data_IF_282914589598
#
_entry.id   IF_282914589598
#
_cell.length_a   1.000
_cell.length_b   1.000
_cell.length_c   1.000
_cell.angle_alpha   90.00
_cell.angle_beta   90.00
_cell.angle_gamma   90.00
#
_symmetry.space_group_name_H-M   'P 1'
#
loop_
_entity.id
_entity.type
_entity.pdbx_description
1 polymer ?
#
# COMPACT_ATOMS: atom_id res chain seq x y z
N UNK A 1 22.18 -16.73 -1.10
CA UNK A 1 23.18 -17.06 0.18
C UNK A 1 23.07 -16.01 1.19
N UNK A 2 23.26 -16.99 2.38
CA UNK A 2 22.15 -16.89 3.61
C UNK A 2 24.26 -16.25 4.57
N UNK A 3 23.71 -14.75 5.34
CA UNK A 3 24.99 -14.54 5.93
C UNK A 3 24.98 -15.37 7.69
N UNK A 4 26.49 -15.85 7.70
CA UNK A 4 26.50 -16.69 9.25
C UNK A 4 26.27 -15.62 10.26
N UNK A 5 26.00 -13.96 9.75
CA UNK A 5 25.67 -13.18 11.26
C UNK A 5 24.26 -13.20 11.19
N UNK A 6 23.29 -13.44 10.22
CA UNK A 6 21.57 -13.42 10.59
C UNK A 6 21.24 -14.14 11.58
N UNK A 7 20.32 -13.66 12.29
CA UNK A 7 19.81 -14.66 13.05
C UNK A 7 18.60 -15.14 12.31
N UNK A 8 18.31 -16.58 12.49
CA UNK A 8 16.99 -17.30 11.66
C UNK A 8 16.33 -18.19 12.84
N UNK A 9 14.90 -17.70 12.85
CA UNK A 9 14.51 -18.88 13.96
C UNK A 9 14.80 -20.52 13.13
N UNK A 10 14.55 -20.90 13.86
CA UNK A 10 14.46 -22.87 13.33
C UNK A 10 13.46 -23.03 13.07
N UNK A 11 12.05 -22.50 13.39
CA UNK A 11 10.53 -22.37 12.98
C UNK A 11 10.21 -21.60 11.87
N UNK A 12 11.33 -20.70 11.48
CA UNK A 12 11.09 -20.09 10.04
C UNK A 12 11.24 -20.97 8.67
N UNK A 13 10.10 -20.55 7.82
CA UNK A 13 10.35 -21.39 6.53
C UNK A 13 11.01 -20.18 5.53
N UNK A 14 11.84 -20.51 4.79
CA UNK A 14 12.69 -19.90 3.93
C UNK A 14 12.89 -20.77 2.47
N UNK A 15 12.57 -19.96 1.60
CA UNK A 15 12.49 -20.80 0.47
C UNK A 15 13.55 -20.63 -0.55
N UNK A 16 13.70 -20.86 -1.67
CA UNK A 16 14.93 -21.08 -2.80
C UNK A 16 15.27 -20.40 -3.23
N UNK A 17 16.65 -20.31 -3.15
CA UNK A 17 17.30 -18.32 -3.71
C UNK A 17 17.36 -17.41 -3.28
N UNK A 18 17.14 -17.45 -1.76
CA UNK A 18 16.72 -15.85 -1.00
C UNK A 18 17.97 -15.79 -0.42
N UNK A 19 18.26 -14.53 -0.62
CA UNK A 19 19.87 -13.89 -0.20
C UNK A 19 19.54 -12.93 1.28
N UNK A 20 20.14 -13.67 2.46
CA UNK A 20 20.22 -12.89 4.11
C UNK A 20 21.11 -12.42 3.84
N UNK A 21 21.32 -10.90 4.03
CA UNK A 21 22.40 -9.98 4.62
C UNK A 21 23.00 -10.23 6.60
N UNK A 22 23.89 -10.03 6.41
CA UNK A 22 24.31 -9.66 8.39
C UNK A 22 23.36 -9.05 9.08
N UNK A 23 23.38 -9.91 10.43
CA UNK A 23 22.53 -8.71 11.09
C UNK A 23 21.00 -8.45 10.73
N UNK A 24 20.39 -9.47 9.66
CA UNK A 24 19.35 -9.76 9.56
C UNK A 24 18.24 -10.54 10.60
N UNK A 25 17.13 -10.36 11.31
CA UNK A 25 16.83 -11.32 12.46
C UNK A 25 14.98 -11.74 11.64
N UNK A 26 15.31 -12.92 11.52
CA UNK A 26 14.11 -13.70 11.04
C UNK A 26 13.33 -14.32 12.48
N UNK A 27 12.23 -14.25 12.87
CA UNK A 27 11.50 -14.96 14.00
C UNK A 27 10.70 -16.11 13.83
N UNK A 28 10.46 -16.71 14.63
CA UNK A 28 9.76 -17.62 14.28
C UNK A 28 8.19 -17.37 13.93
N UNK A 29 7.54 -18.30 13.00
CA UNK A 29 6.29 -18.54 12.25
C UNK A 29 6.56 -17.69 11.60
N UNK A 30 7.31 -17.30 10.60
CA UNK A 30 7.90 -16.31 9.29
C UNK A 30 7.98 -17.46 8.40
N UNK A 31 7.08 -16.93 7.12
CA UNK A 31 7.29 -17.84 5.52
C UNK A 31 7.98 -16.98 4.82
N UNK A 32 8.83 -17.47 3.89
CA UNK A 32 9.28 -16.12 2.92
C UNK A 32 9.49 -17.23 1.97
N UNK A 33 8.90 -16.54 1.02
CA UNK A 33 8.81 -17.53 -0.55
C UNK A 33 9.88 -17.25 -1.04
N UNK A 34 10.58 -17.73 -2.74
CA UNK A 34 11.39 -18.12 -3.18
C UNK A 34 11.86 -16.24 -4.09
N UNK A 35 13.49 -16.27 -4.19
CA UNK A 35 14.32 -15.58 -4.87
C UNK A 35 14.07 -14.29 -4.18
N UNK A 36 13.83 -14.13 -2.87
CA UNK A 36 13.79 -13.00 -2.04
C UNK A 36 15.13 -12.44 -1.50
N UNK A 37 15.60 -10.86 -1.85
CA UNK A 37 16.79 -10.40 -1.12
C UNK A 37 16.23 -9.75 0.26
N UNK A 38 17.26 -9.96 1.28
CA UNK A 38 16.97 -9.36 2.51
C UNK A 38 17.90 -8.73 2.81
N UNK A 39 18.34 -7.80 2.73
CA UNK A 39 19.25 -6.44 2.95
C UNK A 39 19.79 -6.53 4.79
N UNK A 40 21.31 -6.16 5.47
CA UNK A 40 21.38 -5.97 6.45
C UNK A 40 20.54 -5.04 7.31
N UNK A 41 20.66 -5.61 8.02
CA UNK A 41 19.49 -4.83 9.61
C UNK A 41 18.35 -4.88 9.25
N UNK A 42 17.67 -5.65 8.58
CA UNK A 42 16.05 -5.45 7.91
C UNK A 42 15.74 -6.38 9.08
N UNK A 43 13.89 -6.65 9.67
CA UNK A 43 13.57 -7.49 10.78
C UNK A 43 12.45 -8.10 10.36
N UNK A 44 12.33 -9.17 10.04
CA UNK A 44 11.04 -9.66 9.81
C UNK A 44 10.54 -10.95 11.44
N UNK A 45 9.50 -10.14 11.40
CA UNK A 45 8.95 -10.68 12.88
C UNK A 45 7.96 -11.46 12.57
N UNK A 46 7.21 -12.36 13.67
CA UNK A 46 6.31 -13.24 14.09
C UNK A 46 5.05 -12.88 12.98
N UNK A 47 4.60 -13.81 12.54
CA UNK A 47 3.19 -13.69 11.56
C UNK A 47 3.61 -13.00 10.06
N UNK A 48 5.06 -12.96 9.99
CA UNK A 48 5.09 -12.34 8.38
C UNK A 48 4.78 -13.43 7.33
N UNK A 49 4.05 -12.79 6.24
CA UNK A 49 4.01 -13.78 5.25
C UNK A 49 4.49 -13.08 3.81
N UNK A 50 5.89 -13.36 3.37
CA UNK A 50 6.21 -13.18 2.39
C UNK A 50 6.14 -13.99 0.98
N UNK A 51 5.84 -13.00 0.02
CA UNK A 51 5.71 -13.93 -1.40
C UNK A 51 7.61 -13.99 -1.74
N UNK A 52 7.54 -13.74 -3.27
CA UNK A 52 8.49 -14.27 -4.17
C UNK A 52 9.48 -12.86 -5.19
N UNK A 53 10.47 -13.00 -5.22
CA UNK A 53 11.07 -11.66 -5.57
C UNK A 53 10.95 -10.38 -4.89
N UNK A 54 10.70 -10.61 -3.41
CA UNK A 54 11.43 -9.13 -2.69
C UNK A 54 12.64 -8.74 -2.80
N UNK A 55 12.89 -7.46 -2.90
CA UNK A 55 13.96 -7.16 -2.21
C UNK A 55 13.52 -6.22 -0.95
N UNK A 56 14.51 -6.14 0.10
CA UNK A 56 13.95 -5.84 1.44
C UNK A 56 15.17 -4.91 2.24
N UNK A 57 15.02 -3.38 2.47
CA UNK A 57 16.47 -2.62 2.18
C UNK A 57 16.68 -2.60 3.72
N UNK A 58 17.63 -1.89 4.29
CA UNK A 58 18.02 -2.07 5.49
C UNK A 58 17.65 -1.03 6.39
N UNK A 59 17.27 -1.79 7.65
CA UNK A 59 16.49 -1.46 8.55
C UNK A 59 14.58 -1.22 8.81
N UNK A 60 14.14 -1.66 7.51
CA UNK A 60 12.60 -2.42 7.27
C UNK A 60 12.30 -3.00 8.08
N UNK A 61 11.36 -3.09 8.63
CA UNK A 61 10.57 -3.97 9.96
C UNK A 61 9.45 -4.68 8.95
N UNK A 62 8.90 -5.75 9.18
CA UNK A 62 7.91 -6.53 8.40
C UNK A 62 7.36 -7.24 9.48
N UNK A 63 6.18 -7.21 10.30
CA UNK A 63 4.92 -7.86 10.95
C UNK A 63 5.45 -7.73 12.31
N UNK A 64 5.60 -6.43 12.76
CA UNK A 64 5.52 -5.79 14.32
C UNK A 64 4.62 -5.64 14.58
N UNK A 65 4.28 -5.87 15.94
CA UNK A 65 2.80 -5.45 16.55
C UNK A 65 2.21 -4.17 16.55
N UNK A 66 0.57 -4.51 16.15
CA UNK A 66 0.43 -3.49 16.34
C UNK A 66 0.12 -2.26 17.28
N UNK A 67 0.59 -1.42 16.41
CA UNK A 67 0.19 0.19 17.66
C UNK A 67 -1.12 1.03 18.11
N UNK A 68 -1.82 -0.61 18.68
CA UNK A 68 -3.73 -0.09 18.87
C UNK A 68 -3.31 -0.88 20.48
N UNK A 69 -3.92 0.05 21.42
CA UNK A 69 -4.10 -0.12 22.83
C UNK A 69 -5.00 -1.24 22.73
N UNK A 70 -6.17 -1.55 21.81
CA UNK A 70 -6.86 -2.72 22.28
C UNK A 70 -5.72 -4.34 21.33
N UNK A 71 -4.84 -3.80 21.11
CA UNK A 71 -4.28 -5.29 20.96
C UNK A 71 -3.96 -6.07 22.24
N UNK A 72 -4.12 -7.24 22.33
CA UNK A 72 -4.13 -8.29 23.06
C UNK A 72 -3.12 -9.47 22.97
N UNK A 73 -2.14 -9.38 21.79
CA UNK A 73 -1.20 -10.20 21.18
C UNK A 73 -1.98 -11.53 20.62
N UNK A 74 -2.91 -11.50 19.84
CA UNK A 74 -3.49 -12.41 18.53
C UNK A 74 -2.16 -12.45 17.62
N UNK A 75 -3.10 -13.88 17.45
CA UNK A 75 -2.55 -14.48 16.50
C UNK A 75 -3.15 -13.71 15.26
N UNK A 76 -1.81 -12.93 14.42
CA UNK A 76 -2.41 -12.02 13.16
C UNK A 76 -0.59 -12.11 11.84
N UNK A 77 -1.13 -11.59 11.10
CA UNK A 77 0.01 -11.64 9.90
C UNK A 77 -0.02 -10.15 9.36
N UNK A 78 1.16 -10.13 8.89
CA UNK A 78 1.56 -9.05 7.82
C UNK A 78 1.89 -9.92 6.65
N UNK A 79 1.11 -9.83 5.61
CA UNK A 79 1.12 -10.78 4.40
C UNK A 79 1.48 -10.04 3.08
N UNK A 80 2.63 -9.96 2.77
CA UNK A 80 3.42 -9.50 1.68
C UNK A 80 3.48 -10.23 0.52
N UNK A 81 3.08 -9.75 -0.95
CA UNK A 81 2.78 -10.57 -1.94
C UNK A 81 3.87 -10.41 -2.91
N UNK A 82 4.48 -10.60 -4.24
CA UNK A 82 5.42 -10.64 -5.04
C UNK A 82 6.06 -9.40 -5.29
N UNK A 83 7.05 -9.55 -5.86
CA UNK A 83 8.44 -8.58 -6.29
C UNK A 83 8.00 -7.02 -6.00
N UNK A 84 7.76 -6.78 -4.62
CA UNK A 84 8.02 -5.40 -3.63
C UNK A 84 9.19 -5.50 -3.60
N UNK A 85 9.47 -3.82 -3.67
CA UNK A 85 10.26 -3.19 -3.36
C UNK A 85 10.14 -2.33 -1.90
N UNK A 86 11.05 -2.95 -0.98
CA UNK A 86 10.50 -2.34 0.56
C UNK A 86 11.86 -2.00 0.91
N UNK A 87 11.58 -0.24 0.65
CA UNK A 87 13.36 0.60 0.91
C UNK A 87 13.28 0.58 2.80
N UNK A 88 14.37 1.45 2.74
CA UNK A 88 14.90 1.12 4.16
C UNK A 88 14.26 2.00 4.86
N UNK A 89 14.37 1.58 6.58
CA UNK A 89 13.25 2.11 7.25
C UNK A 89 11.79 1.89 7.22
N UNK A 90 11.49 1.20 6.27
CA UNK A 90 9.29 0.70 6.24
C UNK A 90 9.03 0.13 7.17
N UNK A 91 8.29 0.13 8.09
CA UNK A 91 7.90 -0.51 9.13
C UNK A 91 6.14 -1.09 8.49
N UNK A 92 6.11 -2.44 8.69
CA UNK A 92 4.80 -2.70 8.30
C UNK A 92 4.23 -3.48 9.60
N UNK A 93 2.97 -2.95 10.05
CA UNK A 93 2.41 -4.03 10.97
C UNK A 93 1.66 -5.23 11.01
N UNK A 94 1.61 -5.91 11.73
CA UNK A 94 0.56 -7.22 11.57
C UNK A 94 -1.11 -6.67 11.99
N UNK A 95 -1.88 -7.56 11.26
CA UNK A 95 -3.28 -6.93 11.36
C UNK A 95 -3.78 -7.14 13.21
N UNK A 96 -5.08 -6.87 13.37
CA UNK A 96 -5.31 -7.14 14.66
C UNK A 96 -6.70 -7.62 14.85
N UNK A 97 -7.10 -7.92 15.61
CA UNK A 97 -8.54 -9.32 15.89
C UNK A 97 -9.61 -8.80 14.64
N UNK A 98 -9.31 -7.27 14.50
CA UNK A 98 -10.67 -6.58 13.58
C UNK A 98 -10.56 -7.29 11.85
N UNK A 99 -9.72 -7.66 11.88
CA UNK A 99 -9.23 -8.07 10.16
C UNK A 99 -8.61 -9.38 10.01
N UNK A 100 -7.42 -9.95 11.09
CA UNK A 100 -6.62 -10.71 11.47
C UNK A 100 -5.09 -10.17 10.45
N UNK A 101 -5.07 -9.61 9.34
CA UNK A 101 -3.59 -9.38 8.57
C UNK A 101 -4.04 -7.90 8.26
N UNK A 102 -2.58 -7.41 7.74
CA UNK A 102 -2.44 -6.58 7.08
C UNK A 102 -1.78 -6.65 5.34
N UNK A 103 -2.10 -6.50 4.69
CA UNK A 103 -2.05 -6.68 3.22
C UNK A 103 -1.12 -5.75 2.45
N UNK A 104 -0.26 -6.28 1.80
CA UNK A 104 0.73 -5.86 0.65
C UNK A 104 0.27 -6.65 -0.44
N UNK A 105 0.29 -5.99 -1.84
CA UNK A 105 0.01 -6.67 -2.60
C UNK A 105 1.21 -7.01 -3.37
N UNK A 106 1.65 -7.36 -5.04
CA UNK A 106 2.32 -7.22 -5.37
C UNK A 106 3.45 -6.31 -6.70
N UNK A 107 4.44 -6.31 -6.47
CA UNK A 107 4.85 -5.19 -7.80
C UNK A 107 4.69 -3.59 -7.27
N UNK A 108 4.72 -3.41 -6.16
CA UNK A 108 4.46 -2.38 -5.26
C UNK A 108 6.39 -1.64 -4.58
N UNK A 109 6.33 -0.48 -4.83
CA UNK A 109 7.54 0.34 -4.33
C UNK A 109 6.86 1.12 -3.01
N UNK A 110 7.82 0.70 -1.65
CA UNK A 110 7.35 1.59 -0.66
C UNK A 110 8.26 2.13 -0.42
N UNK A 111 8.66 3.39 -0.20
CA UNK A 111 10.07 4.36 -0.19
C UNK A 111 10.15 4.55 1.23
N UNK A 112 11.24 5.01 1.55
CA UNK A 112 11.90 5.52 2.78
C UNK A 112 11.15 6.01 3.75
N UNK A 113 10.87 5.21 5.00
CA UNK A 113 10.34 5.78 5.89
C UNK A 113 8.56 5.23 5.91
N UNK A 114 8.23 4.74 4.91
CA UNK A 114 6.97 4.52 4.69
C UNK A 114 6.31 3.81 5.90
N UNK A 115 5.16 4.15 6.20
CA UNK A 115 4.71 3.25 7.85
C UNK A 115 3.14 2.57 7.40
N UNK A 116 2.97 1.54 7.49
CA UNK A 116 1.85 0.69 7.30
C UNK A 116 1.48 0.07 8.47
N UNK A 117 0.69 0.73 9.11
CA UNK A 117 -0.15 0.31 10.08
C UNK A 117 -1.51 -0.91 10.05
N UNK A 118 -1.45 -1.45 11.29
CA UNK A 118 -2.50 -2.91 11.39
C UNK A 118 -3.91 -2.32 10.29
N UNK A 119 -4.40 -3.55 9.88
CA UNK A 119 -5.34 -4.07 8.79
C UNK A 119 -5.53 -3.28 7.74
N UNK A 120 -4.27 -2.52 7.21
CA UNK A 120 -4.32 -1.61 6.11
C UNK A 120 -4.11 -2.87 4.99
N UNK A 121 -4.91 -2.10 3.83
CA UNK A 121 -4.46 -3.25 2.46
C UNK A 121 -3.98 -2.57 1.70
N UNK A 122 -3.18 -2.76 1.07
CA UNK A 122 -2.37 -2.20 -0.19
C UNK A 122 -2.53 -2.76 -1.54
N UNK A 123 -3.35 -2.66 -2.51
CA UNK A 123 -2.92 -3.25 -3.73
C UNK A 123 -1.75 -3.51 -4.52
N UNK A 124 -1.37 -3.43 -5.70
CA UNK A 124 -0.65 -3.89 -6.49
C UNK A 124 0.09 -2.83 -7.36
N UNK A 125 0.87 -2.66 -7.91
CA UNK A 125 1.96 -1.60 -8.71
C UNK A 125 1.28 -0.20 -8.15
N UNK A 126 1.39 -0.28 -6.56
CA UNK A 126 1.30 0.90 -6.03
C UNK A 126 2.65 1.65 -5.75
N UNK A 127 2.67 3.08 -5.89
CA UNK A 127 4.13 3.62 -5.47
C UNK A 127 3.91 4.69 -4.01
N UNK A 128 4.50 4.01 -3.31
CA UNK A 128 4.46 4.97 -1.84
C UNK A 128 5.55 5.67 -1.60
N UNK A 129 4.98 7.08 -1.40
CA UNK A 129 6.69 8.24 -1.52
C UNK A 129 7.44 8.18 0.05
N UNK A 130 8.11 8.87 0.09
CA UNK A 130 9.24 8.49 1.16
C UNK A 130 8.20 9.43 2.61
N UNK A 131 8.43 9.09 3.74
CA UNK A 131 8.05 9.37 5.03
C UNK A 131 6.46 9.19 5.47
N UNK A 132 5.58 8.74 4.40
CA UNK A 132 4.41 8.84 4.36
C UNK A 132 3.44 7.49 5.16
N UNK A 133 2.92 8.17 6.18
CA UNK A 133 1.86 7.33 7.38
C UNK A 133 0.76 7.18 6.93
N UNK A 134 0.69 6.19 7.03
CA UNK A 134 -1.03 5.07 6.79
C UNK A 134 -1.24 4.72 8.55
N UNK A 135 -2.58 5.08 8.98
CA UNK A 135 -3.25 4.85 9.86
C UNK A 135 -3.72 3.49 9.87
N UNK A 136 -4.28 2.84 11.07
CA UNK A 136 -5.37 1.26 10.65
C UNK A 136 -5.94 1.46 9.51
N UNK A 137 -6.26 0.77 9.10
CA UNK A 137 -7.41 0.18 8.20
C UNK A 137 -7.65 0.67 6.77
N UNK A 138 -6.45 1.11 6.55
CA UNK A 138 -6.47 2.05 4.70
C UNK A 138 -6.72 1.25 4.13
N UNK A 139 -7.17 1.50 2.83
CA UNK A 139 -7.57 0.65 1.42
C UNK A 139 -6.72 1.41 0.67
N UNK A 140 -5.85 0.91 -0.47
CA UNK A 140 -5.55 1.89 -1.47
C UNK A 140 -5.48 0.60 -2.72
N UNK A 141 -6.41 0.99 -3.81
CA UNK A 141 -6.39 -0.22 -4.92
C UNK A 141 -5.44 0.52 -5.61
N UNK A 142 -5.37 -0.63 -6.53
CA UNK A 142 -3.83 -0.58 -7.27
C UNK A 142 -3.72 0.28 -8.49
N UNK A 143 -2.51 0.49 -8.30
CA UNK A 143 -1.71 0.91 -9.48
C UNK A 143 -1.76 2.69 -8.88
N UNK A 144 -2.16 2.95 -7.83
CA UNK A 144 -1.95 4.58 -6.78
C UNK A 144 -0.98 4.61 -7.16
N UNK A 145 -0.73 6.33 -7.07
CA UNK A 145 0.51 7.05 -6.53
C UNK A 145 0.45 7.88 -4.71
N UNK A 146 1.01 7.64 -4.55
CA UNK A 146 0.90 8.32 -3.18
C UNK A 146 2.53 9.01 -3.21
N UNK A 147 2.75 10.28 -3.18
CA UNK A 147 3.80 10.68 -3.19
C UNK A 147 4.41 11.09 -1.53
N UNK A 148 5.70 11.34 -1.50
CA UNK A 148 6.08 12.02 -0.26
C UNK A 148 5.71 12.43 0.89
N UNK A 149 5.77 12.30 2.21
CA UNK A 149 5.08 12.70 3.64
C UNK A 149 3.70 12.70 3.40
N UNK A 150 2.79 11.92 2.92
CA UNK A 150 1.07 11.85 2.90
C UNK A 150 0.75 11.33 4.20
N UNK A 151 0.44 11.81 5.16
CA UNK A 151 -0.51 11.42 6.37
C UNK A 151 -2.30 11.06 6.20
N UNK A 152 -2.67 9.98 6.23
CA UNK A 152 -3.75 9.21 6.18
C UNK A 152 -4.18 8.83 7.54
N UNK A 153 -5.73 9.66 7.40
CA UNK A 153 -5.89 8.79 8.61
C UNK A 153 -6.55 7.52 8.37
N UNK A 154 -7.11 6.55 9.64
CA UNK A 154 -7.67 5.37 9.48
C UNK A 154 -9.03 5.39 9.05
N UNK A 155 -9.24 4.61 8.36
CA UNK A 155 -10.56 3.91 7.48
C UNK A 155 -10.20 4.63 6.23
N UNK A 156 -9.62 5.05 5.87
CA UNK A 156 -9.93 6.07 4.64
C UNK A 156 -9.46 4.86 3.01
N UNK A 157 -10.48 5.06 2.15
CA UNK A 157 -10.19 4.46 1.02
C UNK A 157 -9.18 5.33 0.05
N UNK A 158 -8.39 5.28 -0.83
CA UNK A 158 -7.67 5.38 -1.95
C UNK A 158 -8.05 4.47 -2.94
N UNK A 159 -8.80 5.48 -4.10
CA UNK A 159 -9.14 4.36 -5.07
C UNK A 159 -7.88 4.03 -6.56
N UNK A 160 -7.89 3.54 -7.11
CA UNK A 160 -6.81 2.92 -8.18
C UNK A 160 -6.49 4.20 -8.86
N UNK A 161 -5.31 3.66 -9.58
CA UNK A 161 -4.85 4.97 -10.08
C UNK A 161 -4.75 6.48 -9.94
N UNK A 162 -5.05 6.70 -8.68
CA UNK A 162 -4.35 8.32 -8.52
C UNK A 162 -3.58 9.13 -7.99
N UNK A 163 -3.35 9.83 -8.29
CA UNK A 163 -1.69 10.65 -7.75
C UNK A 163 -2.24 11.53 -6.19
N UNK A 164 -2.00 11.24 -4.84
CA UNK A 164 -1.79 12.28 -4.18
C UNK A 164 -0.66 13.13 -4.54
N UNK A 165 -0.78 14.26 -3.72
CA UNK A 165 0.73 15.50 -3.71
C UNK A 165 0.91 14.98 -2.33
N UNK A 166 2.34 15.17 -2.71
CA UNK A 166 3.08 15.09 -1.68
C UNK A 166 2.90 16.49 -0.62
N UNK A 167 2.97 15.30 0.77
CA UNK A 167 2.84 16.53 1.75
C UNK A 167 1.04 16.64 2.64
N UNK A 168 0.22 16.00 1.53
CA UNK A 168 -0.89 16.34 2.03
C UNK A 168 -1.41 15.63 3.02
N UNK A 169 -2.74 15.92 4.01
CA UNK A 169 -3.04 15.36 4.98
C UNK A 169 -4.82 14.88 4.66
N UNK A 170 -5.05 14.32 4.89
CA UNK A 170 -6.83 13.54 4.36
C UNK A 170 -7.61 12.41 5.34
N UNK A 171 -8.89 12.67 5.89
CA UNK A 171 -9.67 12.16 6.70
C UNK A 171 -10.78 11.12 5.55
N UNK A 172 -11.02 11.47 4.62
CA UNK A 172 -12.12 11.15 3.75
C UNK A 172 -11.46 10.36 2.66
N UNK A 173 -12.33 9.82 1.51
CA UNK A 173 -11.95 8.61 0.51
C UNK A 173 -11.76 9.31 -0.70
N UNK A 174 -10.75 9.35 -1.23
CA UNK A 174 -10.05 9.67 -2.44
C UNK A 174 -11.11 8.78 -3.98
N UNK A 175 -11.23 9.06 -4.64
CA UNK A 175 -12.21 8.28 -5.56
C UNK A 175 -10.99 8.47 -6.75
N UNK A 176 -11.19 7.42 -7.47
CA UNK A 176 -10.05 6.57 -8.19
C UNK A 176 -10.12 7.76 -9.53
N UNK A 177 -8.56 7.78 -10.37
CA UNK A 177 -8.26 8.09 -11.54
C UNK A 177 -7.82 9.71 -11.53
N UNK A 178 -7.89 10.23 -10.27
CA UNK A 178 -7.99 11.68 -10.18
C UNK A 178 -6.03 11.78 -9.08
N UNK A 179 -6.08 13.78 -9.44
CA UNK A 179 -4.96 14.20 -9.07
C UNK A 179 -5.74 14.42 -7.72
N UNK A 180 -5.52 14.31 -6.38
CA UNK A 180 -5.86 14.67 -5.14
C UNK A 180 -4.70 15.49 -4.31
N UNK A 181 -4.54 16.73 -4.16
CA UNK A 181 -3.78 17.92 -3.50
C UNK A 181 -4.60 18.91 -2.92
N UNK A 182 -3.98 20.05 -2.74
CA UNK A 182 -3.67 21.21 -1.71
C UNK A 182 -4.21 21.04 -0.87
N UNK A 183 -4.92 22.04 -0.12
CA UNK A 183 -5.15 22.21 1.64
C UNK A 183 -6.22 22.90 1.86
N UNK A 184 -6.97 22.57 2.30
CA UNK A 184 -7.59 21.03 2.25
C UNK A 184 -7.75 20.32 1.39
N UNK A 185 -7.21 18.42 1.17
CA UNK A 185 -7.04 17.85 0.00
C UNK A 185 -8.56 18.47 -0.70
N UNK A 186 -8.17 18.51 -2.19
CA UNK A 186 -9.28 18.43 -2.59
C UNK A 186 -9.16 17.98 -3.52
N UNK A 187 -10.03 17.63 -4.93
CA UNK A 187 -10.12 17.35 -6.41
C UNK A 187 -9.12 17.95 -7.08
N UNK A 188 -7.71 17.80 -8.17
CA UNK A 188 -7.00 18.46 -8.46
C UNK A 188 -7.27 18.43 -10.01
N UNK A 189 -7.89 17.40 -10.72
CA UNK A 189 -8.11 16.90 -12.17
C UNK A 189 -7.94 15.50 -12.11
N UNK A 190 -8.32 15.01 -13.35
CA UNK A 190 -7.99 13.77 -13.64
C UNK A 190 -6.29 13.16 -13.91
N UNK A 191 -5.83 12.25 -13.05
CA UNK A 191 -4.17 11.90 -14.00
C UNK A 191 -4.35 11.75 -14.93
N UNK A 192 -4.36 12.48 -15.85
CA UNK A 192 -4.09 12.22 -17.38
C UNK A 192 -3.02 11.32 -17.57
N UNK A 193 -1.90 11.92 -17.04
CA UNK A 193 -0.26 11.43 -17.27
C UNK A 193 -0.57 9.89 -16.93
N UNK A 194 -1.07 9.88 -15.83
CA UNK A 194 -0.46 8.79 -14.87
C UNK A 194 -1.46 7.64 -15.70
N UNK A 195 -2.33 7.69 -16.02
CA UNK A 195 -3.26 7.09 -16.87
C UNK A 195 -2.62 6.81 -18.27
N UNK A 196 -2.24 7.60 -19.30
CA UNK A 196 -1.62 7.29 -19.93
C UNK A 196 -0.52 6.43 -20.05
N UNK A 197 0.30 6.63 -19.14
CA UNK A 197 1.28 5.56 -19.05
C UNK A 197 1.30 4.11 -18.35
N UNK A 198 0.11 4.00 -18.25
CA UNK A 198 -0.76 2.84 -17.94
C UNK A 198 -1.75 1.83 -19.29
N UNK A 199 -1.53 2.83 -20.40
CA UNK A 199 -2.12 2.30 -21.68
C UNK A 199 -3.32 2.52 -21.48
N UNK A 200 -4.30 3.58 -21.05
CA UNK A 200 -5.54 3.96 -20.89
C UNK A 200 -5.71 4.84 -22.67
N UNK A 201 -6.84 4.65 -23.15
CA UNK A 201 -7.01 5.40 -24.48
C UNK A 201 -7.54 6.43 -24.30
N UNK A 202 -7.06 7.47 -25.25
CA UNK A 202 -7.69 9.12 -25.00
C UNK A 202 -8.98 9.11 -24.84
N UNK A 203 -10.14 7.97 -25.63
CA UNK A 203 -11.51 8.30 -25.76
C UNK A 203 -11.91 7.68 -23.94
N UNK A 204 -11.41 6.71 -23.60
CA UNK A 204 -11.53 6.04 -22.29
C UNK A 204 -11.01 7.36 -21.02
N UNK A 205 -10.08 7.96 -20.98
CA UNK A 205 -9.48 8.86 -20.40
C UNK A 205 -10.64 10.19 -20.37
N UNK A 206 -11.17 10.63 -21.91
CA UNK A 206 -12.25 11.62 -21.86
C UNK A 206 -13.39 11.59 -21.69
N UNK A 207 -14.16 9.98 -21.27
CA UNK A 207 -15.27 9.94 -20.42
C UNK A 207 -15.03 9.49 -19.20
N UNK A 208 -13.96 9.44 -18.01
CA UNK A 208 -13.32 9.50 -17.09
C UNK A 208 -13.64 11.07 -17.04
N UNK A 209 -12.81 12.04 -17.72
CA UNK A 209 -12.78 13.57 -16.91
C UNK A 209 -14.50 14.16 -17.40
N UNK A 210 -15.04 13.90 -18.39
CA UNK A 210 -16.56 13.86 -18.59
C UNK A 210 -17.23 13.32 -17.39
N UNK A 211 -17.12 12.34 -16.75
CA UNK A 211 -17.61 11.47 -15.26
C UNK A 211 -17.21 12.21 -14.35
N UNK A 212 -16.05 13.03 -14.57
CA UNK A 212 -15.79 13.64 -12.99
C UNK A 212 -16.25 15.50 -13.12
N UNK A 213 -15.91 15.84 -14.34
CA UNK A 213 -16.99 17.11 -14.59
C UNK A 213 -18.41 17.37 -14.35
N UNK A 214 -19.02 16.57 -14.43
CA UNK A 214 -21.10 16.03 -14.05
C UNK A 214 -20.73 15.93 -12.59
N UNK A 215 -19.75 15.11 -12.22
CA UNK A 215 -19.55 15.19 -10.56
C UNK A 215 -19.20 16.05 -10.14
N UNK A 216 -18.33 17.24 -10.66
CA UNK A 216 -17.61 18.32 -9.53
C UNK A 216 -18.24 19.73 -10.16
N UNK A 217 -18.82 19.43 -11.21
CA UNK A 217 -18.57 20.67 -11.81
C UNK A 217 -19.56 21.25 -12.24
N UNK A 218 -21.05 20.38 -12.08
CA UNK A 218 -22.61 20.36 -12.94
C UNK A 218 -22.92 21.13 -11.69
N UNK A 219 -22.81 21.40 -10.38
CA UNK A 219 -23.78 21.71 -8.67
C UNK A 219 -24.91 20.31 -9.02
N UNK A 220 -24.85 19.10 -9.58
CA UNK A 220 -26.04 18.43 -9.47
C UNK A 220 -25.54 17.71 -8.35
N UNK A 221 -26.47 16.94 -7.03
CA UNK A 221 -26.49 16.52 -5.94
C UNK A 221 -26.35 14.82 -6.68
N UNK A 222 -25.82 14.17 -6.03
CA UNK A 222 -26.25 12.78 -6.20
C UNK A 222 -27.55 11.59 -6.94
N UNK A 223 -28.92 12.41 -6.68
CA UNK A 223 -29.84 11.80 -7.34
C UNK A 223 -30.52 12.66 -8.69
N UNK A 224 -29.48 13.59 -8.88
CA UNK A 224 -29.86 14.47 -10.14
C UNK A 224 -28.71 13.74 -11.29
N UNK A 225 -27.37 12.98 -10.73
CA UNK A 225 -26.84 12.21 -11.58
C UNK A 225 -27.17 10.78 -12.36
N UNK A 226 -28.38 10.42 -11.19
CA UNK A 226 -28.72 9.44 -12.00
C UNK A 226 -29.69 9.29 -13.08
N UNK A 227 -30.22 10.66 -12.89
CA UNK A 227 -31.86 11.20 -13.79
C UNK A 227 -30.66 11.55 -15.23
N UNK A 228 -29.66 11.91 -15.95
CA UNK A 228 -28.63 12.05 -16.52
C UNK A 228 -28.08 11.04 -16.99
N UNK A 229 -27.93 9.67 -16.46
CA UNK A 229 -27.74 8.07 -17.26
C UNK A 229 -28.40 7.82 -18.21
N UNK A 230 -27.80 8.09 -19.45
CA UNK A 230 -28.73 7.71 -21.05
C UNK A 230 -29.26 6.01 -20.40
N UNK A 231 -30.06 5.70 -19.98
CA UNK A 231 -30.76 4.28 -19.89
C UNK A 231 -30.49 3.16 -21.42
N UNK A 232 -29.46 2.79 -20.52
CA UNK A 232 -29.25 1.39 -21.53
C UNK A 232 -30.37 0.52 -21.67
N UNK A 233 -31.35 0.34 -22.85
CA UNK A 233 -31.91 -0.02 -23.57
C UNK A 233 -31.45 -1.59 -23.57
N UNK A 234 -31.51 -2.36 -22.73
CA UNK A 234 -31.92 -4.00 -23.07
C UNK A 234 -31.84 -4.71 -24.89
#
# INVERSE_FOLDING_TARGET
MISPLAYIHPEAKIGENVEIGPFVFIDKNVVIGDNNTIMPNANILYGSRIGNGNTIFPGAVIGAIPQDLKFRGEETTAEIGDNNTIRENVTINRGTAAKGKTIVGSNNLLMEGVHVAHDAIIGSGCIIGNATKMAGEIIIDDNAIISGAVLMHQFCRVGGYVMVQGGSRFSKDIPPYIIAGREPIAYAGINIVGLRRRGFSNELIENIHNTYRIIYQNGMNLSLIHISEPTRRS
#
